data_IF_545010192004
#
_entry.id   IF_545010192004
#
_cell.length_a   1.000
_cell.length_b   1.000
_cell.length_c   1.000
_cell.angle_alpha   90.00
_cell.angle_beta   90.00
_cell.angle_gamma   90.00
#
_symmetry.space_group_name_H-M   'P 1'
#
loop_
_entity.id
_entity.type
_entity.pdbx_description
1 polymer ?
#
# COMPACT_ATOMS: atom_id res chain seq x y z
N UNK A 1 32.41 28.97 18.54
CA UNK A 1 32.16 27.91 19.38
C UNK A 1 30.69 27.58 18.69
N UNK A 2 30.61 26.80 17.56
CA UNK A 2 29.36 26.53 17.63
C UNK A 2 28.71 25.71 17.75
N UNK A 3 27.29 25.61 18.08
CA UNK A 3 26.73 24.76 18.55
C UNK A 3 25.37 24.12 17.49
N UNK A 4 26.23 22.80 17.77
CA UNK A 4 25.58 21.49 16.94
C UNK A 4 24.03 21.47 18.09
N UNK A 5 22.76 22.01 17.58
CA UNK A 5 22.19 21.73 17.85
C UNK A 5 20.90 21.05 17.06
N UNK A 6 21.09 19.54 17.63
CA UNK A 6 20.18 18.58 17.52
C UNK A 6 18.81 18.40 15.64
N UNK A 7 20.02 17.48 15.09
CA UNK A 7 18.88 16.37 14.28
C UNK A 7 17.65 15.87 14.20
N UNK A 8 17.48 15.10 15.90
CA UNK A 8 16.44 14.45 16.18
C UNK A 8 15.19 15.35 16.27
N UNK A 9 14.85 16.92 16.27
CA UNK A 9 13.98 17.76 16.20
C UNK A 9 13.24 18.06 14.89
N UNK A 10 14.13 18.15 14.04
CA UNK A 10 13.53 18.64 12.15
C UNK A 10 12.66 16.76 12.17
N UNK A 11 13.39 16.29 12.00
CA UNK A 11 13.07 14.68 11.83
C UNK A 11 11.52 14.57 12.43
N UNK A 12 11.25 14.47 13.63
CA UNK A 12 10.63 14.41 14.71
C UNK A 12 9.12 15.28 14.49
N UNK A 13 10.04 16.31 14.10
CA UNK A 13 8.74 17.25 13.78
C UNK A 13 8.04 17.28 12.64
N UNK A 14 8.71 16.70 11.34
CA UNK A 14 8.61 16.87 9.90
C UNK A 14 7.38 15.21 10.06
N UNK A 15 8.07 13.97 11.08
CA UNK A 15 6.96 12.70 11.34
C UNK A 15 5.45 13.48 12.17
N UNK A 16 5.61 14.36 12.93
CA UNK A 16 4.78 14.67 13.36
C UNK A 16 3.47 15.58 12.65
N UNK A 17 4.17 16.51 11.21
CA UNK A 17 3.57 17.21 10.66
C UNK A 17 3.01 16.52 9.34
N UNK A 18 3.68 15.60 9.55
CA UNK A 18 2.78 14.22 8.21
C UNK A 18 1.68 13.44 9.25
N UNK A 19 1.69 13.09 9.91
CA UNK A 19 0.96 12.39 11.00
C UNK A 19 -0.09 13.80 11.19
N UNK A 20 -0.16 14.82 11.35
CA UNK A 20 -0.88 15.62 11.57
C UNK A 20 -1.76 16.18 10.14
N UNK A 21 -1.32 16.35 9.04
CA UNK A 21 -1.88 16.38 7.77
C UNK A 21 -2.33 15.18 6.88
N UNK A 22 -2.39 14.19 7.35
CA UNK A 22 -3.32 12.48 7.48
C UNK A 22 -3.87 12.93 8.69
N UNK A 23 -3.70 12.74 9.74
CA UNK A 23 -4.74 12.69 10.89
C UNK A 23 -6.11 12.86 10.59
N UNK A 24 -6.46 13.78 9.82
CA UNK A 24 -7.87 14.33 9.75
C UNK A 24 -8.65 13.52 9.51
N UNK A 25 -8.19 12.41 8.15
CA UNK A 25 -8.74 11.25 7.63
C UNK A 25 -9.17 10.08 8.69
N UNK A 26 -7.81 9.89 9.28
CA UNK A 26 -7.64 8.55 10.36
C UNK A 26 -8.01 9.01 11.68
N UNK A 27 -8.28 10.57 12.12
CA UNK A 27 -8.15 10.90 13.50
C UNK A 27 -9.81 10.68 14.21
N UNK A 28 -10.74 10.36 13.20
CA UNK A 28 -11.45 9.36 13.69
C UNK A 28 -11.99 8.25 14.48
N UNK A 29 -10.69 7.85 14.53
CA UNK A 29 -10.66 6.61 15.51
C UNK A 29 -9.10 6.42 16.20
N UNK A 30 -9.09 7.72 16.94
CA UNK A 30 -8.98 8.01 18.02
C UNK A 30 -8.66 7.54 19.21
N UNK A 31 -7.16 7.06 20.18
CA UNK A 31 -7.43 5.84 21.17
C UNK A 31 -8.16 6.41 22.30
N UNK A 32 -8.22 7.87 22.24
CA UNK A 32 -8.55 8.91 23.23
C UNK A 32 -9.54 9.47 23.20
N UNK A 33 -10.90 8.65 21.91
CA UNK A 33 -12.19 8.90 21.94
C UNK A 33 -13.23 7.97 22.60
N UNK A 34 -14.40 8.50 23.26
CA UNK A 34 -15.54 8.02 23.13
C UNK A 34 -16.45 7.17 21.73
N UNK A 35 -16.81 6.21 22.00
CA UNK A 35 -17.31 5.50 21.17
C UNK A 35 -18.45 5.02 21.32
N UNK A 36 -19.73 5.35 20.45
CA UNK A 36 -20.70 4.47 20.32
C UNK A 36 -20.82 3.41 19.39
N UNK A 37 -21.52 2.32 20.23
CA UNK A 37 -21.63 0.95 19.20
C UNK A 37 -23.10 1.13 19.08
N UNK A 38 -23.89 1.67 17.63
CA UNK A 38 -25.09 1.35 17.62
C UNK A 38 -25.77 0.19 16.70
N UNK A 39 -26.84 -0.68 16.91
CA UNK A 39 -27.15 -1.84 16.31
C UNK A 39 -28.69 -1.45 16.02
N UNK A 40 -29.15 -1.75 14.65
CA UNK A 40 -30.47 -1.72 14.33
C UNK A 40 -30.93 -3.26 13.89
N UNK A 41 -32.33 -3.43 13.96
CA UNK A 41 -32.28 -4.64 13.49
C UNK A 41 -33.54 -5.45 14.99
N UNK A 42 -33.63 -6.83 14.52
CA UNK A 42 -34.38 -7.62 15.62
C UNK A 42 -33.93 -8.00 16.86
N UNK A 43 -32.44 -7.68 16.32
CA UNK A 43 -31.19 -8.41 17.57
C UNK A 43 -30.69 -6.98 18.69
N UNK A 44 -31.38 -5.80 18.53
CA UNK A 44 -31.12 -4.76 19.42
C UNK A 44 -31.23 -5.13 20.96
N UNK A 45 -32.20 -6.07 20.79
CA UNK A 45 -32.35 -6.79 22.36
C UNK A 45 -30.87 -7.93 22.89
N UNK A 46 -30.13 -7.97 21.89
CA UNK A 46 -28.69 -9.39 22.28
C UNK A 46 -27.78 -7.99 23.04
N UNK A 47 -27.84 -7.03 23.04
CA UNK A 47 -27.35 -5.92 23.91
C UNK A 47 -27.78 -5.74 25.09
N UNK A 48 -28.70 -6.92 25.90
CA UNK A 48 -29.11 -6.96 27.20
C UNK A 48 -27.80 -7.38 28.05
N UNK A 49 -26.68 -8.18 27.56
CA UNK A 49 -25.63 -8.31 28.55
C UNK A 49 -24.49 -7.11 28.61
N UNK A 50 -24.77 -5.98 28.09
CA UNK A 50 -23.58 -5.01 27.67
C UNK A 50 -24.32 -3.63 28.00
N UNK A 51 -25.56 -3.48 29.30
CA UNK A 51 -26.15 -2.28 29.61
C UNK A 51 -26.21 -1.17 28.30
N UNK A 52 -27.39 -1.31 27.53
CA UNK A 52 -26.95 -0.47 26.96
C UNK A 52 -27.94 0.94 26.98
N UNK A 53 -27.14 2.42 27.00
CA UNK A 53 -27.56 3.14 27.51
C UNK A 53 -28.77 4.09 27.03
N UNK A 54 -28.86 3.76 25.80
CA UNK A 54 -30.31 4.32 24.60
C UNK A 54 -31.13 3.06 24.26
N UNK A 55 -31.82 3.33 24.38
CA UNK A 55 -32.46 1.88 23.48
C UNK A 55 -34.21 2.83 22.79
N UNK A 56 -34.14 2.24 21.89
CA UNK A 56 -35.40 2.75 20.97
C UNK A 56 -35.84 1.67 20.21
N UNK A 57 -37.15 1.20 19.88
CA UNK A 57 -37.72 0.37 19.23
C UNK A 57 -36.44 -0.88 18.69
N UNK A 58 -36.48 -0.84 17.46
CA UNK A 58 -35.29 -2.20 17.28
C UNK A 58 -33.84 -1.74 17.13
N UNK A 59 -33.50 0.21 17.43
CA UNK A 59 -32.19 0.22 18.05
C UNK A 59 -32.11 0.75 19.45
N UNK A 60 -30.39 0.05 19.46
CA UNK A 60 -29.73 0.38 20.90
C UNK A 60 -28.63 0.69 20.22
N UNK A 61 -27.87 1.03 21.53
CA UNK A 61 -26.94 1.94 21.54
C UNK A 61 -25.74 1.88 23.22
N UNK A 62 -24.84 1.86 22.59
CA UNK A 62 -24.06 1.15 23.86
C UNK A 62 -22.62 2.20 24.12
N UNK A 63 -22.12 3.36 24.75
CA UNK A 63 -21.23 3.78 24.87
C UNK A 63 -19.82 3.15 25.17
N UNK A 64 -18.71 3.51 25.34
CA UNK A 64 -17.65 1.96 24.94
C UNK A 64 -16.26 3.57 24.63
N UNK A 65 -15.52 3.00 25.69
CA UNK A 65 -14.17 2.98 24.94
C UNK A 65 -13.26 2.50 23.90
N UNK A 66 -12.15 2.82 23.83
CA UNK A 66 -11.24 1.67 23.32
C UNK A 66 -11.25 0.50 22.94
N UNK A 67 -12.05 -0.29 23.81
CA UNK A 67 -12.33 -1.52 24.18
C UNK A 67 -13.46 -2.02 23.08
N UNK A 68 -14.67 -0.96 22.37
CA UNK A 68 -15.36 -1.38 21.57
C UNK A 68 -15.15 -2.35 20.37
N UNK A 69 -14.00 -3.35 20.24
CA UNK A 69 -13.85 -4.29 19.26
C UNK A 69 -14.09 -5.46 20.21
N UNK A 70 -13.77 -5.48 21.45
CA UNK A 70 -14.02 -6.87 22.36
C UNK A 70 -15.60 -7.14 22.83
N UNK A 71 -16.36 -6.03 22.59
CA UNK A 71 -17.62 -5.79 23.02
C UNK A 71 -18.43 -6.41 21.42
N UNK A 72 -18.08 -6.00 20.52
CA UNK A 72 -18.68 -6.13 18.84
C UNK A 72 -17.83 -7.50 18.40
N UNK A 73 -16.83 -8.20 19.05
CA UNK A 73 -16.88 -9.71 19.09
C UNK A 73 -17.47 -10.30 19.73
N UNK A 74 -18.57 -10.36 20.64
CA UNK A 74 -19.00 -10.85 21.80
C UNK A 74 -20.51 -10.55 21.04
N UNK A 75 -20.78 -9.35 20.37
CA UNK A 75 -22.03 -9.39 19.90
C UNK A 75 -22.25 -10.08 18.49
N UNK A 76 -21.03 -10.19 17.75
CA UNK A 76 -21.36 -10.19 16.10
C UNK A 76 -21.30 -12.01 16.86
N UNK A 77 -20.46 -12.50 17.71
CA UNK A 77 -20.60 -13.87 17.83
C UNK A 77 -21.81 -14.35 18.41
N UNK A 78 -22.75 -13.45 18.88
CA UNK A 78 -23.97 -14.21 19.54
C UNK A 78 -25.15 -13.75 18.31
N UNK A 79 -24.99 -13.04 17.51
CA UNK A 79 -26.04 -12.70 16.27
C UNK A 79 -25.82 -14.28 15.02
N UNK A 80 -24.18 -14.42 15.25
CA UNK A 80 -24.34 -15.42 14.12
C UNK A 80 -24.91 -16.98 14.68
N UNK A 81 -25.21 -16.91 16.06
CA UNK A 81 -26.03 -18.24 16.61
C UNK A 81 -27.43 -18.25 16.30
N UNK A 82 -27.47 -17.25 15.51
CA UNK A 82 -29.44 -17.07 15.54
C UNK A 82 -29.33 -17.47 13.89
N UNK A 83 -30.76 -18.21 13.74
CA UNK A 83 -31.36 -18.25 12.69
C UNK A 83 -31.54 -17.13 11.93
N UNK A 84 -31.30 -17.09 10.91
CA UNK A 84 -31.08 -15.82 9.87
C UNK A 84 -29.95 -14.59 9.99
N UNK A 85 -29.34 -15.17 10.73
CA UNK A 85 -27.99 -14.38 11.03
C UNK A 85 -27.52 -13.28 10.02
N UNK A 86 -27.66 -12.36 10.18
CA UNK A 86 -27.02 -11.19 8.85
C UNK A 86 -28.41 -10.54 8.13
N UNK A 87 -29.39 -10.85 8.10
CA UNK A 87 -30.13 -10.37 7.36
C UNK A 87 -31.09 -9.19 8.58
N UNK A 88 -30.65 -8.40 7.55
CA UNK A 88 -31.59 -6.91 8.14
C UNK A 88 -30.95 -6.35 9.43
N UNK A 89 -29.60 -6.91 9.25
CA UNK A 89 -29.02 -6.39 10.88
C UNK A 89 -28.15 -5.25 10.69
N UNK A 90 -28.31 -3.95 11.04
CA UNK A 90 -27.36 -2.90 10.59
C UNK A 90 -26.32 -2.39 12.14
N UNK A 91 -25.48 -1.94 12.04
CA UNK A 91 -24.42 -1.68 13.02
C UNK A 91 -24.00 -0.44 12.64
N UNK A 92 -22.96 0.27 13.68
CA UNK A 92 -22.47 1.41 13.46
C UNK A 92 -21.73 2.12 14.13
N UNK A 93 -20.14 2.11 14.40
CA UNK A 93 -19.18 2.54 15.57
C UNK A 93 -18.87 3.74 14.95
N UNK A 94 -19.60 4.65 16.12
CA UNK A 94 -19.30 6.15 15.95
C UNK A 94 -18.58 6.87 16.99
N UNK A 95 -17.35 7.35 16.68
CA UNK A 95 -16.46 7.99 17.58
C UNK A 95 -17.24 9.21 18.19
N UNK A 96 -17.92 9.72 19.39
CA UNK A 96 -18.46 11.24 19.96
C UNK A 96 -18.59 10.75 21.35
N UNK A 97 -18.31 11.44 22.04
CA UNK A 97 -18.39 12.11 23.44
C UNK A 97 -19.76 12.22 23.98
N UNK A 98 -20.74 12.49 23.18
CA UNK A 98 -22.26 12.60 23.31
C UNK A 98 -22.51 11.72 22.56
N UNK A 99 -24.01 10.80 23.28
CA UNK A 99 -24.72 10.09 21.97
C UNK A 99 -25.48 10.76 20.52
N UNK A 100 -24.88 10.24 19.70
CA UNK A 100 -24.94 10.64 18.15
C UNK A 100 -26.52 11.26 18.16
N UNK A 101 -26.72 12.07 16.92
CA UNK A 101 -28.01 12.33 16.76
C UNK A 101 -28.48 11.07 15.58
N UNK A 102 -30.11 10.71 15.25
CA UNK A 102 -30.42 9.29 14.72
C UNK A 102 -29.69 10.23 13.04
N UNK A 103 -29.88 11.20 12.72
CA UNK A 103 -29.08 11.65 11.14
C UNK A 103 -27.93 10.77 10.82
N UNK A 104 -27.09 11.17 11.94
CA UNK A 104 -25.64 10.83 12.09
C UNK A 104 -25.45 8.72 12.35
N UNK A 105 -26.61 8.31 13.18
CA UNK A 105 -26.55 7.18 13.04
C UNK A 105 -27.26 6.79 11.62
N UNK A 106 -28.05 7.13 11.42
CA UNK A 106 -28.44 6.71 10.21
C UNK A 106 -27.79 6.43 8.86
N UNK A 107 -26.44 7.80 8.85
CA UNK A 107 -26.00 7.72 7.84
C UNK A 107 -24.87 6.71 8.18
N UNK A 108 -23.94 6.16 9.37
CA UNK A 108 -22.78 5.71 9.52
C UNK A 108 -23.55 4.06 9.62
N UNK A 109 -24.86 3.52 9.59
CA UNK A 109 -25.09 2.29 9.65
C UNK A 109 -24.81 1.76 8.69
N UNK A 110 -23.97 0.28 9.15
CA UNK A 110 -23.30 -0.47 7.90
C UNK A 110 -23.80 -1.98 7.93
N UNK A 111 -23.62 -2.43 7.23
CA UNK A 111 -24.29 -4.00 7.31
C UNK A 111 -23.22 -4.68 8.34
N UNK A 112 -23.56 -5.80 9.35
CA UNK A 112 -22.89 -6.24 10.24
C UNK A 112 -21.31 -7.15 9.59
N UNK A 113 -21.46 -7.40 8.40
CA UNK A 113 -20.58 -7.75 7.55
C UNK A 113 -19.21 -6.59 7.14
N UNK A 114 -19.67 -5.64 6.85
CA UNK A 114 -18.75 -4.47 6.75
C UNK A 114 -18.19 -4.15 8.19
N UNK A 115 -18.98 -3.98 9.59
CA UNK A 115 -18.63 -3.81 11.01
C UNK A 115 -17.41 -4.87 10.95
N UNK A 116 -17.97 -5.76 10.70
CA UNK A 116 -16.35 -6.80 10.98
C UNK A 116 -15.19 -6.91 10.59
N UNK A 117 -15.63 -6.59 9.00
CA UNK A 117 -13.88 -5.95 8.45
C UNK A 117 -13.32 -4.83 8.93
N UNK A 118 -14.48 -4.07 9.17
CA UNK A 118 -13.86 -2.60 10.84
C UNK A 118 -13.16 -3.00 11.40
N UNK A 119 -13.45 -4.27 12.42
CA UNK A 119 -12.83 -4.46 13.25
C UNK A 119 -12.18 -5.65 13.13
N UNK A 120 -11.69 -5.98 12.37
CA UNK A 120 -10.35 -6.79 12.24
C UNK A 120 -9.35 -6.40 11.39
N UNK A 121 -9.63 -5.18 11.02
CA UNK A 121 -8.72 -4.31 10.11
C UNK A 121 -8.34 -2.83 10.80
N UNK A 122 -8.85 -2.48 11.58
CA UNK A 122 -8.81 -1.06 11.95
C UNK A 122 -7.36 -1.18 12.87
N UNK A 123 -6.42 -1.92 13.08
CA UNK A 123 -5.33 -1.78 13.19
C UNK A 123 -4.59 -0.92 12.50
N UNK A 124 -4.81 -1.40 10.97
CA UNK A 124 -4.12 -0.62 9.91
C UNK A 124 -4.20 1.18 10.58
N UNK A 125 -5.26 1.47 10.83
CA UNK A 125 -5.48 2.99 10.92
C UNK A 125 -4.65 3.54 12.12
N UNK A 126 -4.44 2.20 13.12
CA UNK A 126 -3.75 2.41 14.24
C UNK A 126 -2.54 2.71 13.92
N UNK A 127 -2.19 1.95 13.41
CA UNK A 127 -0.44 2.00 12.97
C UNK A 127 0.23 3.11 12.26
N UNK A 128 -1.17 3.67 11.07
CA UNK A 128 -0.65 5.03 10.67
C UNK A 128 -0.62 5.95 11.94
N UNK A 129 -1.63 5.77 12.38
CA UNK A 129 -1.82 6.93 13.55
C UNK A 129 -0.41 7.20 14.44
N UNK A 130 0.65 5.79 14.90
CA UNK A 130 1.50 5.65 15.89
C UNK A 130 2.31 5.79 14.70
N UNK A 131 2.36 5.89 13.64
CA UNK A 131 3.86 6.52 12.85
C UNK A 131 4.48 4.66 12.36
N UNK A 132 3.69 3.88 12.92
CA UNK A 132 4.43 2.07 13.00
C UNK A 132 4.71 1.98 11.34
N UNK A 133 3.80 2.62 10.35
CA UNK A 133 3.93 2.11 9.00
C UNK A 133 5.30 2.50 8.52
N UNK A 134 6.28 1.91 8.06
CA UNK A 134 7.39 1.93 7.22
C UNK A 134 7.78 1.45 5.80
N UNK A 135 8.98 2.14 5.43
CA UNK A 135 9.42 1.61 4.46
C UNK A 135 10.32 0.76 3.89
N UNK A 136 10.26 -0.67 3.54
CA UNK A 136 11.73 -0.88 3.14
C UNK A 136 12.06 -0.90 1.87
N UNK A 137 13.08 -1.36 1.64
CA UNK A 137 13.73 -0.87 0.67
C UNK A 137 14.34 -2.49 -0.09
N UNK A 138 14.16 -2.63 -1.61
CA UNK A 138 14.72 -4.27 -2.08
C UNK A 138 15.81 -3.22 -2.80
N UNK A 139 16.92 -4.07 -2.97
CA UNK A 139 18.07 -3.26 -4.40
C UNK A 139 17.61 -4.14 -5.54
N UNK A 140 17.40 -3.11 -6.86
CA UNK A 140 17.96 -3.09 -8.02
C UNK A 140 18.90 -3.04 -8.78
N UNK A 141 19.49 -4.35 -9.40
CA UNK A 141 20.91 -4.74 -9.88
C UNK A 141 21.03 -4.75 -11.04
N UNK A 142 21.86 -3.97 -11.93
CA UNK A 142 22.17 -4.70 -13.34
C UNK A 142 23.28 -6.04 -13.54
N UNK A 143 23.05 -6.08 -15.15
CA UNK A 143 23.81 -7.27 -15.25
C UNK A 143 25.61 -7.36 -14.52
N UNK A 144 25.98 -6.26 -13.82
CA UNK A 144 27.53 -6.31 -12.98
C UNK A 144 27.18 -6.43 -11.71
N UNK A 145 26.06 -6.80 -11.49
CA UNK A 145 25.70 -7.05 -9.72
C UNK A 145 26.00 -5.53 -9.29
N UNK A 146 25.92 -4.59 -10.33
CA UNK A 146 26.14 -2.88 -9.67
C UNK A 146 24.60 -2.40 -9.41
N UNK A 147 24.30 -1.70 -7.71
CA UNK A 147 23.07 -1.49 -7.53
C UNK A 147 22.36 -0.32 -8.66
N UNK A 148 21.81 -0.34 -9.20
CA UNK A 148 20.81 0.66 -10.04
C UNK A 148 19.59 1.74 -9.34
N UNK A 149 19.56 1.01 -8.44
CA UNK A 149 18.12 1.73 -7.86
C UNK A 149 17.87 0.81 -6.68
N UNK A 150 16.18 1.09 -6.20
CA UNK A 150 15.78 0.24 -4.77
C UNK A 150 14.02 0.74 -4.90
N UNK A 151 13.03 -0.71 -4.98
CA UNK A 151 12.36 -0.71 -4.98
C UNK A 151 11.13 -0.46 -3.08
N UNK A 152 10.76 0.61 -3.48
CA UNK A 152 9.73 0.59 -1.86
C UNK A 152 8.81 -0.43 -1.83
N UNK A 153 8.91 -0.58 -0.50
CA UNK A 153 8.01 -1.70 -0.25
C UNK A 153 7.09 -1.65 1.25
N UNK A 154 5.85 -1.25 1.67
CA UNK A 154 5.24 -1.01 2.76
C UNK A 154 5.43 -2.03 3.70
N UNK A 155 5.67 -1.81 4.99
CA UNK A 155 6.07 -3.08 6.31
C UNK A 155 5.43 -2.05 7.05
N UNK A 156 4.92 -3.00 8.27
CA UNK A 156 4.27 -2.22 9.60
C UNK A 156 4.51 -3.56 10.62
N UNK A 157 5.62 -2.88 11.52
CA UNK A 157 5.70 -3.16 12.56
C UNK A 157 4.47 -3.59 13.62
N UNK A 158 4.24 -4.65 14.14
CA UNK A 158 3.39 -4.81 14.45
C UNK A 158 3.83 -4.86 16.49
N UNK A 159 2.85 -4.81 17.85
CA UNK A 159 2.95 -4.69 18.58
C UNK A 159 4.21 -5.41 19.45
N UNK A 160 3.74 -6.90 18.57
CA UNK A 160 4.96 -8.34 19.26
C UNK A 160 6.20 -8.21 18.29
N UNK A 161 6.73 -7.07 17.57
CA UNK A 161 7.80 -6.48 17.30
C UNK A 161 7.97 -7.95 15.65
N UNK A 162 6.78 -8.05 15.08
CA UNK A 162 6.62 -8.62 14.07
C UNK A 162 6.27 -7.98 12.66
N UNK A 163 6.69 -8.11 11.49
CA UNK A 163 6.51 -7.47 10.49
C UNK A 163 5.30 -7.83 9.56
N UNK A 164 4.96 -7.10 9.05
CA UNK A 164 3.61 -7.07 8.39
C UNK A 164 3.72 -6.49 7.36
N UNK A 165 3.64 -7.57 5.78
CA UNK A 165 3.76 -7.62 4.61
C UNK A 165 3.11 -6.41 4.32
N UNK A 166 3.22 -5.96 2.56
CA UNK A 166 2.09 -5.36 1.95
C UNK A 166 1.32 -5.62 1.28
N UNK A 167 0.59 -6.86 1.14
CA UNK A 167 -0.08 -7.62 0.84
C UNK A 167 -1.17 -7.74 1.90
N UNK A 168 -1.00 -8.10 3.15
CA UNK A 168 -1.95 -7.70 4.55
C UNK A 168 -1.86 -6.01 4.66
N UNK A 169 -1.28 -5.24 4.12
CA UNK A 169 -1.48 -3.78 4.63
C UNK A 169 -2.75 -3.66 3.56
N UNK A 170 -2.58 -3.77 2.35
CA UNK A 170 -3.89 -3.89 1.03
C UNK A 170 -4.89 -4.39 1.56
N UNK A 171 -4.76 -5.72 1.73
CA UNK A 171 -6.15 -6.01 2.05
C UNK A 171 -6.98 -5.25 3.41
N UNK A 172 -6.38 -4.78 4.23
CA UNK A 172 -6.68 -4.08 5.17
C UNK A 172 -7.06 -2.64 4.77
N UNK A 173 -6.52 -2.00 4.10
CA UNK A 173 -6.56 -1.06 3.16
C UNK A 173 -8.13 -1.19 2.78
N UNK A 174 -8.14 -2.09 1.80
CA UNK A 174 -9.54 -2.33 1.11
C UNK A 174 -10.87 -2.81 1.90
N UNK A 175 -10.35 -3.81 2.81
CA UNK A 175 -11.57 -3.99 3.84
C UNK A 175 -11.93 -2.29 4.58
N UNK A 176 -11.20 -1.61 4.64
CA UNK A 176 -11.88 -0.39 5.02
C UNK A 176 -12.02 0.72 4.20
N UNK A 177 -11.97 0.69 3.23
CA UNK A 177 -12.60 1.80 1.70
C UNK A 177 -11.39 2.77 2.33
N UNK A 178 -9.78 2.62 2.39
CA UNK A 178 -8.86 3.43 2.55
C UNK A 178 -7.62 3.18 1.84
N UNK A 179 -7.82 2.61 1.00
CA UNK A 179 -6.69 2.02 -0.20
C UNK A 179 -5.87 3.57 -1.42
N UNK A 180 -7.34 4.65 -1.21
CA UNK A 180 -6.53 5.78 -1.77
C UNK A 180 -5.66 6.17 -1.09
N UNK A 181 -6.32 6.40 0.22
CA UNK A 181 -5.60 7.49 0.83
C UNK A 181 -4.11 7.05 1.45
N UNK A 182 -4.11 5.64 1.53
CA UNK A 182 -2.69 4.85 2.23
C UNK A 182 -2.17 4.76 1.06
N UNK A 183 -2.70 4.54 -0.17
CA UNK A 183 -1.24 4.69 -1.50
C UNK A 183 -0.37 6.25 -1.78
N UNK A 184 -1.17 7.10 -1.59
CA UNK A 184 -0.57 8.40 -1.16
C UNK A 184 0.50 8.57 -0.05
N UNK A 185 -0.42 7.62 0.88
CA UNK A 185 1.03 8.12 2.01
C UNK A 185 2.19 7.05 1.60
N UNK A 186 1.90 5.75 1.29
CA UNK A 186 3.12 5.22 0.76
C UNK A 186 4.19 5.70 -0.54
N UNK A 187 3.86 6.64 -1.09
CA UNK A 187 4.40 7.61 -2.30
C UNK A 187 5.26 8.02 -1.62
N UNK A 188 4.66 9.56 -0.77
CA UNK A 188 5.17 10.06 -0.17
C UNK A 188 6.23 9.22 0.94
N UNK A 189 6.14 8.37 1.44
CA UNK A 189 6.79 7.86 2.43
C UNK A 189 8.20 6.70 1.73
N UNK A 190 7.78 6.83 0.44
CA UNK A 190 8.74 5.67 -0.09
C UNK A 190 9.91 7.00 -0.52
N UNK A 191 9.60 8.16 -1.00
CA UNK A 191 10.73 9.43 -1.53
C UNK A 191 11.14 9.98 -0.34
N UNK A 192 10.50 10.15 0.57
CA UNK A 192 10.80 10.39 1.79
C UNK A 192 12.23 9.61 2.59
N UNK A 193 11.73 8.17 2.58
CA UNK A 193 12.70 6.75 2.81
C UNK A 193 13.87 6.94 2.00
N UNK A 194 13.69 6.77 0.88
CA UNK A 194 15.02 7.00 -0.30
C UNK A 194 15.73 8.32 -0.10
N UNK A 195 15.74 9.74 0.12
CA UNK A 195 16.05 10.62 0.87
C UNK A 195 17.07 10.60 1.72
N UNK A 196 16.14 10.12 2.62
CA UNK A 196 16.51 10.00 4.36
C UNK A 196 17.42 9.07 4.65
N UNK A 197 18.19 7.80 3.36
CA UNK A 197 19.28 7.24 3.84
C UNK A 197 19.55 7.15 2.58
N UNK A 198 20.29 8.40 1.90
CA UNK A 198 20.66 8.74 1.02
C UNK A 198 21.09 8.17 -0.18
N UNK A 199 20.20 7.60 -0.65
CA UNK A 199 19.94 6.09 -1.94
C UNK A 199 20.28 7.13 -3.03
N UNK A 200 20.92 6.55 -3.96
CA UNK A 200 21.02 7.12 -5.60
C UNK A 200 20.48 5.83 -6.47
N UNK A 201 20.05 6.08 -7.78
CA UNK A 201 19.32 5.17 -8.71
C UNK A 201 18.14 5.97 -9.48
N UNK A 202 17.51 4.26 -9.25
CA UNK A 202 16.24 4.44 -9.90
C UNK A 202 15.17 4.00 -8.15
N UNK A 203 13.93 5.19 -7.84
CA UNK A 203 13.28 4.39 -7.13
C UNK A 203 12.47 4.12 -7.26
N UNK A 204 11.55 2.66 -7.63
CA UNK A 204 10.52 2.02 -7.98
C UNK A 204 9.06 2.36 -7.15
N UNK A 205 8.06 2.40 -7.42
CA UNK A 205 6.86 3.02 -6.49
C UNK A 205 6.03 2.37 -7.22
N UNK A 206 5.50 1.28 -6.20
CA UNK A 206 4.35 0.56 -6.88
C UNK A 206 3.10 1.65 -6.81
N UNK A 207 1.99 1.76 -7.61
CA UNK A 207 0.97 2.56 -8.15
C UNK A 207 -0.27 2.06 -8.09
N UNK A 208 -1.43 2.05 -7.28
CA UNK A 208 -2.50 1.40 -6.85
C UNK A 208 -3.23 1.96 -8.18
N UNK A 209 -4.01 1.62 -9.11
CA UNK A 209 -4.62 2.17 -10.53
C UNK A 209 -5.72 2.15 -10.70
N UNK A 210 -6.40 1.07 -9.91
CA UNK A 210 -8.30 1.48 -9.26
C UNK A 210 -8.81 2.88 -9.38
N UNK A 211 -8.01 3.49 -7.96
CA UNK A 211 -8.99 4.52 -8.18
C UNK A 211 -8.52 5.75 -8.82
N UNK A 212 -7.61 5.90 -10.01
CA UNK A 212 -6.87 7.04 -10.99
C UNK A 212 -8.12 6.83 -11.93
N UNK A 213 -9.32 8.18 -11.57
CA UNK A 213 -10.09 9.03 -12.71
C UNK A 213 -9.39 10.12 -12.82
N UNK A 214 -8.31 10.76 -12.38
CA UNK A 214 -7.43 12.07 -12.57
C UNK A 214 -5.87 11.91 -12.20
N UNK A 215 -5.35 11.20 -13.15
CA UNK A 215 -3.55 11.19 -12.59
C UNK A 215 -3.05 12.23 -12.15
N UNK A 216 -3.75 13.45 -12.52
CA UNK A 216 -2.84 14.93 -12.31
C UNK A 216 -3.44 15.40 -11.14
N UNK A 217 -4.94 14.73 -10.00
CA UNK A 217 -4.90 14.84 -8.47
C UNK A 217 -4.26 14.05 -7.68
N UNK A 218 -4.22 12.65 -8.43
CA UNK A 218 -3.79 11.77 -7.26
C UNK A 218 -2.40 11.70 -7.61
N UNK A 219 -1.40 12.55 -8.20
CA UNK A 219 -0.34 12.28 -8.18
C UNK A 219 0.72 13.33 -7.84
N UNK A 220 -0.56 14.68 -7.63
CA UNK A 220 0.26 15.53 -7.45
C UNK A 220 1.06 15.88 -5.84
N UNK A 221 0.70 15.00 -4.73
CA UNK A 221 1.25 14.75 -3.55
C UNK A 221 2.68 14.36 -3.83
N UNK A 222 2.68 13.05 -4.60
CA UNK A 222 4.13 12.87 -5.35
C UNK A 222 5.12 13.91 -5.58
N UNK A 223 4.26 14.10 -7.04
CA UNK A 223 5.24 15.51 -7.31
C UNK A 223 5.34 16.39 -6.74
N UNK A 224 4.63 16.77 -5.54
CA UNK A 224 4.94 18.14 -4.47
C UNK A 224 6.02 17.30 -3.63
N UNK A 225 5.91 16.17 -3.38
CA UNK A 225 6.92 15.56 -2.50
C UNK A 225 8.27 15.59 -3.36
N UNK A 226 8.59 15.29 -4.66
CA UNK A 226 9.47 14.88 -5.36
C UNK A 226 10.25 16.30 -4.96
N UNK A 227 9.80 17.42 -6.06
CA UNK A 227 10.00 18.83 -5.77
C UNK A 227 10.48 19.37 -4.59
N UNK A 228 10.57 18.86 -3.82
CA UNK A 228 11.10 19.39 -2.18
C UNK A 228 12.33 18.88 -2.08
N UNK A 229 12.91 17.90 -2.84
CA UNK A 229 14.18 17.02 -2.54
C UNK A 229 15.16 16.92 -3.87
N UNK A 230 16.19 16.47 -4.01
CA UNK A 230 17.53 16.73 -4.63
C UNK A 230 16.85 15.08 -5.82
N UNK A 231 15.83 14.50 -5.97
CA UNK A 231 15.55 13.04 -6.47
C UNK A 231 15.57 13.93 -7.66
N UNK A 232 16.10 13.20 -8.88
CA UNK A 232 15.68 13.65 -10.72
C UNK A 232 14.39 13.25 -10.32
N UNK A 233 12.92 13.79 -11.58
CA UNK A 233 12.08 13.15 -11.71
C UNK A 233 12.05 11.99 -12.28
N UNK A 234 12.81 11.57 -13.34
CA UNK A 234 13.29 10.40 -14.12
C UNK A 234 13.82 9.17 -13.57
N UNK A 235 14.03 9.35 -12.39
CA UNK A 235 14.91 8.43 -11.24
C UNK A 235 13.30 7.72 -10.46
N UNK A 236 12.33 8.58 -10.31
CA UNK A 236 11.00 7.90 -9.82
C UNK A 236 10.14 7.15 -10.71
N UNK A 237 10.39 6.18 -10.84
CA UNK A 237 9.50 4.99 -11.98
C UNK A 237 8.25 4.43 -11.06
N UNK A 238 7.00 4.92 -11.72
CA UNK A 238 5.93 4.19 -11.33
C UNK A 238 5.66 2.64 -12.03
N UNK A 239 5.17 2.12 -11.01
CA UNK A 239 4.73 0.34 -11.43
C UNK A 239 3.43 0.06 -11.38
N UNK A 240 3.18 0.03 -13.14
CA UNK A 240 1.70 -0.17 -13.27
C UNK A 240 1.53 -1.73 -13.52
N UNK A 241 0.68 -2.06 -12.73
CA UNK A 241 0.45 -3.72 -13.11
C UNK A 241 -0.52 -4.22 -14.07
N UNK A 242 0.21 -4.42 -15.60
CA UNK A 242 -0.54 -4.51 -16.47
C UNK A 242 -1.88 -5.49 -16.51
N UNK A 243 -1.80 -6.22 -16.16
CA UNK A 243 -3.46 -6.93 -15.56
C UNK A 243 -4.66 -6.32 -15.56
N UNK A 244 -4.51 -5.34 -15.00
CA UNK A 244 -5.74 -4.28 -14.78
C UNK A 244 -6.14 -3.74 -15.53
N UNK A 245 -5.13 -3.43 -16.57
CA UNK A 245 -5.17 -2.00 -17.96
C UNK A 245 -5.58 -2.39 -19.09
N UNK A 246 -5.02 -3.36 -19.21
CA UNK A 246 -4.88 -4.41 -20.67
C UNK A 246 -6.48 -3.80 -21.13
N UNK A 247 -7.85 -3.68 -20.10
CA UNK A 247 -9.06 -3.12 -19.87
C UNK A 247 -9.47 -2.26 -20.24
N UNK A 248 -8.07 -0.87 -19.87
CA UNK A 248 -8.82 0.80 -19.62
C UNK A 248 -7.69 1.04 -20.46
N UNK A 249 -7.41 1.03 -21.70
CA UNK A 249 -6.08 1.88 -22.64
C UNK A 249 -6.45 3.15 -22.31
N UNK A 250 -7.88 3.70 -22.17
CA UNK A 250 -7.43 5.37 -22.33
C UNK A 250 -7.15 5.79 -21.13
N UNK A 251 -7.30 5.09 -20.05
CA UNK A 251 -6.62 5.64 -18.46
C UNK A 251 -5.21 5.54 -18.52
N UNK A 252 -4.25 4.11 -18.86
CA UNK A 252 -2.99 4.02 -19.23
C UNK A 252 -2.17 5.10 -19.95
N UNK A 253 -2.84 5.73 -20.88
CA UNK A 253 -2.59 6.40 -21.63
C UNK A 253 -2.55 7.70 -20.97
N UNK A 254 -3.46 8.03 -20.27
CA UNK A 254 -3.92 9.36 -19.41
C UNK A 254 -2.48 9.55 -18.26
N UNK A 255 -2.45 7.80 -17.47
CA UNK A 255 -1.13 8.43 -16.46
C UNK A 255 0.13 8.19 -17.15
N UNK A 256 0.27 7.55 -18.29
CA UNK A 256 1.67 7.70 -18.85
C UNK A 256 1.95 9.11 -19.30
N UNK A 257 1.14 9.76 -19.96
CA UNK A 257 0.87 11.16 -20.02
C UNK A 257 0.97 12.48 -19.24
N UNK A 258 0.79 11.94 -18.09
CA UNK A 258 0.81 12.45 -16.59
C UNK A 258 2.21 12.20 -16.57
N UNK A 259 2.93 11.13 -15.97
CA UNK A 259 4.32 10.95 -15.77
C UNK A 259 5.07 11.50 -16.70
N UNK A 260 4.70 11.37 -17.97
CA UNK A 260 6.21 12.18 -19.12
C UNK A 260 5.71 13.55 -18.98
N UNK A 261 4.67 14.27 -18.38
CA UNK A 261 4.85 15.87 -18.68
C UNK A 261 5.50 16.09 -17.32
N UNK A 262 5.32 15.33 -15.92
CA UNK A 262 5.98 15.57 -14.64
C UNK A 262 7.47 14.89 -14.89
N UNK A 263 8.06 14.32 -15.76
CA UNK A 263 9.64 13.95 -15.94
C UNK A 263 9.67 12.32 -15.40
N UNK A 264 8.57 12.01 -14.50
CA UNK A 264 8.41 10.93 -14.11
C UNK A 264 8.39 9.20 -15.00
N UNK A 265 9.55 8.22 -14.65
CA UNK A 265 9.46 7.10 -15.57
C UNK A 265 8.28 6.65 -15.36
N UNK A 266 8.06 5.55 -15.66
CA UNK A 266 7.16 4.44 -15.96
C UNK A 266 7.51 2.99 -16.05
N UNK A 267 7.29 1.94 -15.51
CA UNK A 267 7.42 0.32 -15.79
C UNK A 267 5.99 -0.11 -15.89
N UNK A 268 5.60 -0.57 -16.48
CA UNK A 268 4.77 -1.82 -16.74
C UNK A 268 4.88 -3.13 -16.26
N UNK A 269 4.26 -3.66 -15.39
CA UNK A 269 4.68 -4.42 -14.29
C UNK A 269 3.52 -5.30 -14.65
N UNK A 270 4.13 -6.88 -13.91
CA UNK A 270 3.64 -8.22 -13.91
C UNK A 270 3.53 -8.51 -15.49
N UNK A 271 4.56 -8.42 -16.55
CA UNK A 271 4.65 -8.96 -18.02
C UNK A 271 4.80 -10.45 -17.83
N UNK A 272 3.81 -11.30 -18.23
CA UNK A 272 4.13 -12.39 -18.44
C UNK A 272 4.11 -13.19 -19.97
N UNK A 273 3.65 -12.31 -20.70
CA UNK A 273 3.63 -12.30 -22.43
C UNK A 273 4.23 -11.70 -23.48
N UNK A 274 4.49 -11.93 -24.70
CA UNK A 274 5.11 -11.01 -25.64
C UNK A 274 3.70 -10.36 -26.75
N UNK A 275 2.84 -10.89 -26.43
CA UNK A 275 1.26 -10.92 -27.11
C UNK A 275 1.07 -9.50 -27.11
N UNK A 276 0.71 -9.18 -28.03
CA UNK A 276 0.45 -7.46 -28.44
C UNK A 276 1.53 -6.06 -27.07
N UNK A 277 2.50 -6.62 -26.73
CA UNK A 277 3.83 -6.08 -26.33
C UNK A 277 4.15 -4.93 -27.33
N UNK A 278 4.35 -5.17 -28.09
CA UNK A 278 4.73 -4.09 -29.24
C UNK A 278 4.16 -3.49 -29.55
N UNK A 279 2.89 -3.16 -29.43
CA UNK A 279 1.87 -2.39 -29.59
C UNK A 279 1.69 -1.26 -28.80
N UNK A 280 1.59 -2.16 -27.26
CA UNK A 280 1.34 -1.41 -25.78
C UNK A 280 3.12 -0.49 -26.00
N UNK A 281 4.23 -0.84 -26.08
CA UNK A 281 4.93 -0.23 -25.62
C UNK A 281 5.58 0.96 -26.61
N UNK A 282 5.15 0.75 -28.32
CA UNK A 282 4.49 2.15 -28.86
C UNK A 282 4.21 3.21 -28.17
N UNK A 283 3.06 2.56 -27.90
CA UNK A 283 1.95 4.13 -27.55
C UNK A 283 2.01 4.10 -26.05
N UNK A 284 2.57 3.61 -25.25
CA UNK A 284 2.44 3.85 -23.40
C UNK A 284 4.19 4.72 -23.40
N UNK A 285 5.21 3.86 -23.91
CA UNK A 285 6.70 4.32 -24.17
C UNK A 285 7.12 4.54 -22.69
N UNK A 286 6.92 3.34 -21.68
CA UNK A 286 7.62 3.50 -20.82
C UNK A 286 9.23 3.03 -20.54
N UNK A 287 9.83 3.41 -19.18
CA UNK A 287 11.27 3.22 -19.74
C UNK A 287 11.32 1.78 -19.01
N UNK A 288 10.51 0.87 -18.39
CA UNK A 288 10.92 -0.47 -18.08
C UNK A 288 9.84 -1.08 -18.54
N UNK A 289 10.08 -2.46 -18.42
CA UNK A 289 9.31 -3.73 -18.25
C UNK A 289 9.75 -4.69 -17.15
N UNK A 290 8.47 -4.72 -16.55
CA UNK A 290 9.04 -6.03 -15.27
C UNK A 290 8.19 -7.15 -15.76
N UNK A 291 9.09 -8.60 -15.14
CA UNK A 291 8.72 -9.65 -15.68
C UNK A 291 8.51 -10.57 -13.89
N UNK A 292 6.92 -10.51 -14.31
CA UNK A 292 6.39 -11.45 -12.81
C UNK A 292 7.17 -12.28 -12.24
N UNK A 293 7.79 -12.58 -10.64
CA UNK A 293 8.15 -13.60 -10.09
C UNK A 293 7.68 -14.87 -10.30
N UNK A 294 6.36 -14.79 -11.25
CA UNK A 294 5.77 -16.42 -11.34
C UNK A 294 5.66 -16.82 -12.73
N UNK A 295 6.91 -15.66 -13.61
CA UNK A 295 6.94 -15.92 -15.01
C UNK A 295 7.55 -17.10 -15.87
N UNK A 296 6.81 -17.74 -16.88
CA UNK A 296 7.34 -19.40 -16.89
C UNK A 296 6.45 -20.52 -16.08
N UNK A 297 5.36 -19.82 -15.11
CA UNK A 297 5.54 -21.18 -14.04
C UNK A 297 3.68 -21.59 -14.94
N UNK A 298 3.79 -23.09 -15.21
CA UNK A 298 3.00 -23.78 -16.24
C UNK A 298 3.57 -23.57 -17.87
N UNK A 299 4.48 -23.25 -17.95
CA UNK A 299 4.91 -22.94 -18.93
C UNK A 299 6.08 -24.36 -19.53
N UNK A 300 6.24 -25.13 -20.48
CA UNK A 300 7.38 -25.91 -20.46
C UNK A 300 8.61 -25.28 -20.47
N UNK A 301 10.22 -25.44 -20.04
CA UNK A 301 11.54 -24.36 -20.26
C UNK A 301 11.51 -24.11 -22.10
N UNK A 302 11.30 -24.57 -22.85
CA UNK A 302 11.62 -24.36 -24.22
C UNK A 302 10.93 -22.77 -24.37
N UNK A 303 9.47 -23.10 -24.42
CA UNK A 303 8.54 -22.11 -24.24
C UNK A 303 8.80 -20.69 -23.90
N UNK A 304 8.69 -21.10 -22.36
CA UNK A 304 9.09 -19.97 -21.67
C UNK A 304 10.80 -19.29 -21.70
N UNK A 305 11.35 -19.91 -22.41
CA UNK A 305 13.06 -19.63 -22.80
C UNK A 305 12.86 -18.71 -23.95
N UNK A 306 11.40 -18.95 -24.91
CA UNK A 306 10.89 -18.63 -26.28
C UNK A 306 10.19 -17.03 -26.24
N UNK A 307 9.22 -17.14 -24.96
CA UNK A 307 8.63 -16.00 -24.57
C UNK A 307 9.68 -14.94 -23.84
N UNK A 308 10.05 -15.49 -22.89
CA UNK A 308 11.12 -14.64 -22.36
C UNK A 308 12.27 -13.90 -23.62
N UNK A 309 12.68 -14.50 -24.21
CA UNK A 309 13.50 -13.58 -25.44
C UNK A 309 12.42 -13.32 -26.22
N UNK A 310 11.67 -13.11 -26.72
CA UNK A 310 10.70 -12.11 -27.41
C UNK A 310 10.43 -10.98 -26.75
N UNK A 311 10.05 -11.61 -25.50
CA UNK A 311 9.71 -9.91 -24.51
C UNK A 311 11.00 -9.05 -24.29
N UNK A 312 12.06 -9.57 -24.45
CA UNK A 312 13.05 -9.01 -24.21
C UNK A 312 13.90 -8.25 -25.83
N UNK A 313 13.20 -8.76 -26.40
CA UNK A 313 13.34 -8.62 -28.15
C UNK A 313 13.03 -7.59 -28.54
N UNK A 314 11.52 -7.42 -28.01
CA UNK A 314 10.52 -6.27 -28.47
C UNK A 314 10.61 -5.05 -27.49
N UNK A 315 11.00 -5.62 -26.34
CA UNK A 315 11.57 -4.57 -25.36
C UNK A 315 12.50 -3.38 -25.71
N UNK A 316 13.57 -4.29 -25.84
CA UNK A 316 14.55 -3.69 -26.78
C UNK A 316 14.43 -2.80 -27.79
N UNK A 317 13.81 -3.04 -28.84
CA UNK A 317 13.45 -2.43 -30.29
C UNK A 317 12.86 -1.76 -29.85
N UNK A 318 12.05 -1.40 -28.61
CA UNK A 318 11.33 -0.02 -28.54
C UNK A 318 12.01 0.90 -27.90
N UNK A 319 13.40 0.46 -26.88
CA UNK A 319 14.18 1.38 -26.35
C UNK A 319 13.72 1.11 -24.65
N UNK A 320 12.89 -0.10 -24.23
CA UNK A 320 12.69 0.07 -23.09
C UNK A 320 13.76 -1.43 -22.34
N UNK A 321 14.54 -1.10 -21.28
CA UNK A 321 14.78 -2.23 -20.49
C UNK A 321 13.97 -3.02 -19.69
N UNK A 322 14.75 -4.32 -19.43
CA UNK A 322 14.02 -5.16 -18.82
C UNK A 322 14.47 -5.64 -17.44
N UNK A 323 14.01 -5.51 -16.44
CA UNK A 323 13.66 -5.88 -15.37
C UNK A 323 13.14 -7.18 -14.52
N UNK A 324 14.10 -8.31 -14.38
CA UNK A 324 13.65 -9.74 -13.73
C UNK A 324 13.18 -9.75 -12.44
N UNK A 325 11.93 -9.97 -11.52
CA UNK A 325 11.54 -9.87 -10.35
C UNK A 325 11.75 -11.16 -9.47
N UNK A 326 11.82 -11.37 -8.48
CA UNK A 326 11.82 -12.80 -7.68
C UNK A 326 12.67 -13.51 -7.79
N UNK A 327 14.09 -12.76 -8.46
CA UNK A 327 15.23 -14.22 -8.88
C UNK A 327 15.57 -14.08 -7.41
N UNK A 328 15.48 -15.69 -7.31
CA UNK A 328 16.23 -16.38 -6.02
C UNK A 328 17.18 -17.20 -5.98
N UNK A 329 17.74 -17.79 -7.43
CA UNK A 329 18.32 -18.60 -7.15
C UNK A 329 19.45 -18.31 -8.47
N UNK A 330 20.66 -18.80 -8.70
CA UNK A 330 21.10 -18.76 -9.15
C UNK A 330 21.68 -19.22 -10.22
N UNK A 331 20.49 -20.07 -10.71
CA UNK A 331 20.18 -20.89 -12.15
C UNK A 331 18.66 -19.69 -12.84
N UNK A 332 17.84 -19.06 -12.02
CA UNK A 332 17.27 -18.25 -12.67
C UNK A 332 18.25 -16.99 -12.99
N UNK A 333 18.80 -16.37 -12.25
CA UNK A 333 19.87 -14.97 -12.42
C UNK A 333 20.61 -15.83 -14.09
N UNK A 334 21.49 -16.90 -14.20
CA UNK A 334 21.54 -17.31 -15.53
C UNK A 334 20.74 -17.36 -16.43
N UNK A 335 19.71 -18.15 -16.28
CA UNK A 335 18.74 -17.56 -17.74
C UNK A 335 18.47 -16.51 -17.90
N UNK A 336 17.69 -15.62 -17.12
CA UNK A 336 17.80 -14.28 -17.30
C UNK A 336 18.94 -13.70 -17.82
N UNK A 337 20.20 -13.95 -17.44
CA UNK A 337 21.08 -13.51 -18.17
C UNK A 337 21.52 -13.92 -19.91
N UNK A 338 21.21 -14.97 -19.94
CA UNK A 338 21.26 -15.57 -21.02
C UNK A 338 20.42 -15.08 -22.14
N UNK A 339 19.05 -14.47 -21.48
CA UNK A 339 18.12 -13.80 -22.56
C UNK A 339 18.22 -12.33 -22.64
N UNK A 340 19.28 -11.72 -22.56
CA UNK A 340 19.86 -10.18 -21.80
C UNK A 340 19.19 -9.52 -21.43
N UNK A 341 18.33 -10.03 -20.48
CA UNK A 341 17.51 -8.97 -19.71
C UNK A 341 18.22 -8.01 -18.70
N UNK A 342 17.97 -6.51 -18.43
CA UNK A 342 19.05 -5.44 -18.21
C UNK A 342 19.36 -5.20 -16.79
N UNK A 343 18.28 -5.76 -15.65
CA UNK A 343 18.56 -5.75 -14.62
C UNK A 343 17.48 -6.75 -13.38
N UNK A 344 17.94 -6.83 -12.44
CA UNK A 344 17.72 -7.53 -11.68
C UNK A 344 17.01 -7.27 -10.08
N UNK A 345 15.98 -8.39 -9.28
CA UNK A 345 15.67 -8.46 -8.59
C UNK A 345 15.01 -9.43 -7.82
N UNK A 346 15.44 -9.52 -6.39
CA UNK A 346 15.11 -10.63 -5.96
C UNK A 346 15.99 -11.08 -3.91
N UNK A 347 15.58 -12.22 -3.71
CA UNK A 347 16.52 -12.20 -2.67
C UNK A 347 17.69 -13.06 -3.09
N UNK A 348 18.09 -13.69 -4.24
CA UNK A 348 19.38 -13.71 -4.50
C UNK A 348 20.43 -12.52 -4.52
N UNK A 349 19.77 -11.32 -4.44
CA UNK A 349 20.54 -10.05 -4.21
C UNK A 349 20.26 -9.37 -3.25
N UNK A 350 19.41 -9.50 -2.05
CA UNK A 350 18.53 -8.86 -1.08
C UNK A 350 17.08 -8.88 -0.56
N UNK A 351 17.04 -9.69 0.51
CA UNK A 351 15.30 -9.10 1.01
C UNK A 351 15.11 -7.68 1.26
N UNK A 352 14.05 -7.40 0.80
CA UNK A 352 13.47 -5.89 1.48
C UNK A 352 14.13 -6.26 2.39
N UNK A 353 14.68 -4.65 2.86
CA UNK A 353 15.43 -4.78 4.21
C UNK A 353 15.37 -3.01 4.88
N UNK A 354 14.37 -2.62 5.95
CA UNK A 354 14.62 -1.46 6.31
C UNK A 354 15.91 -0.74 6.68
N UNK A 355 15.66 0.04 6.11
CA UNK A 355 17.04 1.25 5.90
C UNK A 355 17.62 2.21 6.91
N UNK A 356 18.57 1.87 7.68
CA UNK A 356 18.83 3.33 7.82
C UNK A 356 19.03 4.85 7.63
N UNK A 357 18.07 5.59 8.00
CA UNK A 357 17.94 6.61 7.55
C UNK A 357 19.16 7.66 8.80
N UNK A 358 20.06 8.78 7.51
CA UNK A 358 20.86 9.71 8.62
C UNK A 358 20.68 10.05 9.96
N UNK A 359 21.67 9.74 10.89
CA UNK A 359 21.34 9.86 11.80
C UNK A 359 20.65 9.00 12.92
N UNK A 360 19.88 7.82 12.16
CA UNK A 360 19.10 7.09 13.26
C UNK A 360 20.14 5.49 13.27
N UNK A 361 20.17 4.71 14.42
CA UNK A 361 20.36 3.88 15.17
C UNK A 361 19.44 2.68 14.73
N UNK A 362 19.51 1.88 13.88
CA UNK A 362 19.05 0.51 13.89
C UNK A 362 19.90 -0.48 14.93
N UNK A 363 18.69 -0.49 15.73
CA UNK A 363 18.98 -1.91 16.53
C UNK A 363 19.23 -3.13 16.02
N UNK A 364 20.10 -3.59 15.99
CA UNK A 364 20.16 -5.07 15.36
C UNK A 364 19.72 -6.16 15.55
N UNK A 365 17.90 -6.10 15.15
CA UNK A 365 17.17 -7.59 15.73
C UNK A 365 18.19 -8.57 15.12
N UNK A 366 18.62 -9.18 16.39
CA UNK A 366 19.20 -10.65 16.16
C UNK A 366 18.73 -11.58 15.55
N UNK A 367 19.42 -11.97 14.27
CA UNK A 367 18.78 -13.18 13.37
C UNK A 367 18.70 -14.48 14.43
#
# INVERSE_FOLDING_TARGET
VIFLHSGTSFVQQQRKAIVAEQSAFFSIWAQDSSYWMVVEGPMATALNGFAPIYRKADLAAIKTDANWRDIWVKYAQAIAKQPGAGAGHRAAIIPADELPSLQDISMALKSVGQVNAIAAHIWLIEAVNHGRLDCYMQRVTDRRGKQVGFEAFARMENADGGVIGGGAIMQAAHALHVEYQLDRLLHKQAIECFVGCDLEGYIFINFLTGFIHRPEVYLEGLSQAVSRTHVRPGAVVLDVPLGDYVKDMPKLKSIANYCRTRGFSLALDDVTTADGLAGLLAEIRPAFVKLDGKFGVGLNPARAQGVLGDIVRISHANGVSVLAEAVETTAQHELYMAADVDMFQGYLFGAPERLARAGEVIAKTAT
#
